data_IF_554046773149
#
_entry.id   IF_554046773149
#
_cell.length_a   1.000
_cell.length_b   1.000
_cell.length_c   1.000
_cell.angle_alpha   90.00
_cell.angle_beta   90.00
_cell.angle_gamma   90.00
#
_symmetry.space_group_name_H-M   'P 1'
#
loop_
_entity.id
_entity.type
_entity.pdbx_description
1 polymer ?
#
# COMPACT_ATOMS: atom_id res chain seq x y z
N UNK A 1 75.19 -6.38 -4.62
CA UNK A 1 75.14 -7.41 -5.47
C UNK A 1 74.49 -8.52 -4.59
N UNK A 2 73.14 -8.68 -3.98
CA UNK A 2 72.25 -8.98 -4.41
C UNK A 2 71.12 -8.32 -3.97
N UNK A 3 70.45 -7.12 -4.33
CA UNK A 3 68.88 -7.16 -4.32
C UNK A 3 68.30 -7.50 -3.41
N UNK A 4 68.13 -6.57 -2.13
CA UNK A 4 66.84 -6.97 -0.95
C UNK A 4 66.00 -6.51 -1.63
N UNK A 5 65.52 -6.89 -2.57
CA UNK A 5 63.60 -7.14 -3.20
C UNK A 5 62.90 -7.08 -1.87
N UNK A 6 62.66 -5.70 -1.04
CA UNK A 6 61.88 -5.57 -0.21
C UNK A 6 60.47 -5.25 -1.14
N UNK A 7 59.65 -6.43 -1.14
CA UNK A 7 58.81 -6.62 -1.43
C UNK A 7 57.41 -5.49 -1.18
N UNK A 8 57.06 -4.47 -1.39
CA UNK A 8 55.96 -3.71 -0.20
C UNK A 8 55.03 -4.36 -0.50
N UNK A 9 54.82 -5.36 0.29
CA UNK A 9 53.37 -6.44 0.44
C UNK A 9 52.30 -5.02 1.39
N UNK A 10 51.74 -4.24 0.64
CA UNK A 10 50.76 -3.68 0.98
C UNK A 10 49.46 -4.31 1.61
N UNK A 11 49.63 -4.16 2.95
CA UNK A 11 48.38 -5.09 3.74
C UNK A 11 47.55 -4.52 3.59
N UNK A 12 46.71 -5.01 2.61
CA UNK A 12 45.06 -5.01 1.87
C UNK A 12 44.59 -5.61 2.69
N UNK A 13 44.25 -5.48 4.42
CA UNK A 13 43.75 -6.61 5.02
C UNK A 13 42.61 -5.25 5.45
N UNK A 14 42.32 -4.01 5.53
CA UNK A 14 41.86 -3.22 5.33
C UNK A 14 40.53 -3.13 4.19
N UNK A 15 40.99 -3.38 2.86
CA UNK A 15 39.89 -2.79 2.07
C UNK A 15 38.33 -3.88 2.01
N UNK A 16 38.71 -5.14 2.05
CA UNK A 16 37.60 -5.69 2.71
C UNK A 16 36.48 -5.61 3.78
N UNK A 17 37.18 -4.92 4.76
CA UNK A 17 36.14 -4.41 6.01
C UNK A 17 35.55 -2.73 5.48
N UNK A 18 36.44 -1.91 4.00
CA UNK A 18 35.74 -0.75 3.64
C UNK A 18 34.50 -1.30 2.82
N UNK A 19 34.64 -2.51 2.06
CA UNK A 19 33.67 -2.65 1.21
C UNK A 19 32.45 -3.52 1.98
N UNK A 20 32.54 -3.70 3.19
CA UNK A 20 31.43 -4.07 3.94
C UNK A 20 30.91 -3.20 4.57
N UNK A 21 31.63 -2.25 4.96
CA UNK A 21 30.59 -1.05 5.61
C UNK A 21 30.04 0.02 4.53
N UNK A 22 31.00 0.06 3.47
CA UNK A 22 30.01 0.30 2.15
C UNK A 22 28.92 -0.11 2.14
N UNK A 23 28.52 -1.68 1.87
CA UNK A 23 27.32 -2.48 1.32
C UNK A 23 26.35 -1.48 2.51
N UNK A 24 26.74 -1.69 4.12
CA UNK A 24 25.75 -1.65 4.63
C UNK A 24 25.23 0.04 5.04
N UNK A 25 26.57 0.83 4.03
CA UNK A 25 25.95 2.30 3.72
C UNK A 25 24.45 2.35 3.03
N UNK A 26 25.03 1.62 2.04
CA UNK A 26 23.95 1.69 0.64
C UNK A 26 23.14 0.81 1.39
N UNK A 27 22.58 -0.05 2.27
CA UNK A 27 21.30 -0.54 2.62
C UNK A 27 20.44 0.00 3.17
N UNK A 28 21.84 1.37 4.12
CA UNK A 28 20.92 2.22 4.83
C UNK A 28 20.37 3.39 4.08
N UNK A 29 20.79 3.58 2.97
CA UNK A 29 20.11 4.65 1.81
C UNK A 29 19.03 4.21 1.19
N UNK A 30 19.07 2.99 0.96
CA UNK A 30 17.69 2.35 0.42
C UNK A 30 16.65 2.41 1.16
N UNK A 31 17.14 1.88 2.60
CA UNK A 31 16.10 2.16 3.71
C UNK A 31 15.36 3.48 3.86
N UNK A 32 16.55 4.75 3.82
CA UNK A 32 15.87 6.17 3.94
C UNK A 32 15.14 6.02 2.53
N UNK A 33 15.20 5.87 1.45
CA UNK A 33 14.85 5.97 0.03
C UNK A 33 13.24 5.04 0.62
N UNK A 34 13.14 3.91 1.38
CA UNK A 34 11.84 2.98 1.43
C UNK A 34 10.92 3.78 2.21
N UNK A 35 11.71 4.47 3.16
CA UNK A 35 10.74 5.45 4.32
C UNK A 35 10.09 6.01 3.35
N UNK A 36 10.91 7.30 2.35
CA UNK A 36 10.47 8.52 1.96
C UNK A 36 9.81 8.43 1.05
N UNK A 37 9.91 6.96 0.34
CA UNK A 37 8.95 7.02 -0.92
C UNK A 37 8.00 5.38 -0.66
N UNK A 38 6.67 5.47 -1.54
CA UNK A 38 6.32 4.39 -1.61
C UNK A 38 6.63 3.33 -1.98
N UNK A 39 7.72 2.58 -1.91
CA UNK A 39 8.57 1.79 -2.42
C UNK A 39 7.59 0.52 -2.24
N UNK A 40 7.46 -0.82 -3.43
CA UNK A 40 6.68 -2.23 -3.35
C UNK A 40 7.10 -2.64 -2.22
N UNK A 41 6.08 -3.87 -1.45
CA UNK A 41 6.29 -4.42 -0.77
C UNK A 41 7.60 -5.74 -1.00
N UNK A 42 7.14 -6.40 -2.10
CA UNK A 42 8.62 -6.50 -2.90
C UNK A 42 10.18 -6.47 -2.82
N UNK A 43 9.79 -4.83 -2.85
CA UNK A 43 11.61 -4.32 -2.75
C UNK A 43 11.89 -4.38 -1.25
N UNK A 44 10.77 -3.86 -0.41
CA UNK A 44 10.94 -3.94 1.41
C UNK A 44 11.41 -4.76 1.76
N UNK A 45 10.53 -6.34 1.20
CA UNK A 45 11.41 -7.98 1.83
C UNK A 45 12.79 -8.00 1.28
N UNK A 46 12.82 -7.49 -0.04
CA UNK A 46 14.47 -7.80 -0.50
C UNK A 46 15.42 -6.96 0.15
N UNK A 47 15.30 -5.84 0.87
CA UNK A 47 16.17 -4.58 1.54
C UNK A 47 16.22 -5.46 2.77
N UNK A 48 15.00 -6.09 3.37
CA UNK A 48 15.36 -6.51 4.73
C UNK A 48 16.05 -8.22 4.76
N UNK A 49 15.97 -8.59 3.56
CA UNK A 49 17.20 -9.67 3.08
C UNK A 49 18.67 -9.53 3.22
N UNK A 50 18.43 -8.41 2.72
CA UNK A 50 19.57 -7.81 2.49
C UNK A 50 20.78 -6.92 4.37
N UNK A 51 19.91 -6.21 4.41
CA UNK A 51 20.20 -5.98 5.62
C UNK A 51 20.11 -6.83 6.91
N UNK A 52 19.61 -8.34 6.76
CA UNK A 52 19.59 -9.78 7.65
C UNK A 52 21.23 -10.25 7.23
N UNK A 53 21.54 -10.47 5.69
CA UNK A 53 23.09 -10.89 5.50
C UNK A 53 24.15 -10.00 6.00
N UNK A 54 23.93 -8.42 6.12
CA UNK A 54 24.65 -7.37 6.41
C UNK A 54 24.62 -7.42 7.94
N UNK A 55 23.92 -8.13 8.90
CA UNK A 55 23.97 -8.20 10.20
C UNK A 55 23.31 -6.75 10.81
N UNK A 56 22.45 -5.98 10.01
CA UNK A 56 22.44 -4.31 10.47
C UNK A 56 20.62 -4.81 10.55
N UNK A 57 19.79 -6.11 10.76
CA UNK A 57 18.49 -5.80 10.98
C UNK A 57 18.08 -5.30 12.38
N UNK A 58 18.39 -5.45 12.98
CA UNK A 58 18.40 -4.70 15.11
C UNK A 58 18.55 -3.08 14.50
N UNK A 59 19.22 -2.59 13.66
CA UNK A 59 19.13 -0.97 13.72
C UNK A 59 17.16 -0.74 13.46
N UNK A 60 17.07 0.52 14.07
CA UNK A 60 15.46 0.73 14.47
C UNK A 60 15.18 1.27 12.80
N UNK A 61 15.54 1.65 12.04
CA UNK A 61 14.90 2.02 10.41
C UNK A 61 14.44 0.48 10.03
N UNK A 62 15.65 -1.08 10.02
CA UNK A 62 14.79 -1.69 9.53
C UNK A 62 13.64 -2.68 10.20
N UNK A 63 13.62 -2.15 11.71
CA UNK A 63 12.70 -2.93 12.78
C UNK A 63 11.24 -2.23 12.30
N UNK A 64 11.20 -1.29 11.83
CA UNK A 64 10.33 0.01 11.81
C UNK A 64 9.73 -0.71 10.26
N UNK A 65 10.92 -1.02 9.47
CA UNK A 65 10.43 -1.61 7.86
C UNK A 65 9.65 -3.19 8.18
N UNK A 66 10.16 -3.71 9.15
CA UNK A 66 9.63 -4.83 9.34
C UNK A 66 8.17 -5.26 9.92
N UNK A 67 8.04 -4.33 11.19
CA UNK A 67 6.45 -4.40 11.20
C UNK A 67 5.65 -3.81 10.10
N UNK A 68 6.44 -3.10 9.79
CA UNK A 68 4.98 -2.22 8.24
C UNK A 68 4.91 -3.16 7.21
N UNK A 69 5.83 -3.95 7.13
CA UNK A 69 5.75 -5.27 5.94
C UNK A 69 4.85 -6.38 6.78
N UNK A 70 5.07 -6.52 8.21
CA UNK A 70 4.19 -7.69 8.58
C UNK A 70 3.08 -6.94 8.99
N UNK A 71 1.85 -5.73 9.02
CA UNK A 71 0.78 -4.94 8.92
C UNK A 71 0.72 -5.09 7.49
N UNK A 72 1.68 -5.02 6.21
CA UNK A 72 1.42 -4.78 4.98
C UNK A 72 0.93 -6.04 4.07
N UNK A 73 1.30 -7.67 4.48
CA UNK A 73 1.34 -8.45 4.07
C UNK A 73 -0.12 -9.17 4.51
N UNK A 74 -0.67 -9.07 5.15
CA UNK A 74 -2.03 -9.56 5.22
C UNK A 74 -3.00 -9.24 4.46
N UNK A 75 -2.68 -7.47 4.44
CA UNK A 75 -3.52 -6.72 3.66
C UNK A 75 -3.41 -6.99 2.09
N UNK A 76 -2.40 -6.80 1.64
CA UNK A 76 -2.11 -7.29 0.42
C UNK A 76 -2.87 -8.88 -0.07
N UNK A 77 -2.38 -9.68 0.42
CA UNK A 77 -3.01 -10.95 0.59
C UNK A 77 -4.51 -11.06 0.41
N UNK A 78 -4.92 -10.27 1.61
CA UNK A 78 -6.85 -10.52 1.66
C UNK A 78 -7.14 -9.78 0.51
N UNK A 79 -6.78 -8.14 -0.12
CA UNK A 79 -7.03 -8.12 -1.12
C UNK A 79 -7.25 -8.66 -2.60
N UNK A 80 -5.85 -9.52 -2.55
CA UNK A 80 -5.47 -10.80 -3.65
C UNK A 80 -6.86 -11.35 -3.82
N UNK A 81 -7.28 -11.48 -2.82
CA UNK A 81 -8.29 -12.98 -2.71
C UNK A 81 -9.79 -12.30 -2.79
N UNK A 82 -9.80 -10.94 -2.17
CA UNK A 82 -10.98 -10.43 -2.74
C UNK A 82 -11.05 -9.77 -3.98
N UNK A 83 -10.36 -9.74 -4.96
CA UNK A 83 -9.92 -9.51 -6.43
C UNK A 83 -10.16 -10.74 -6.88
N UNK A 84 -9.78 -11.93 -7.07
CA UNK A 84 -9.78 -13.11 -6.95
C UNK A 84 -10.99 -14.15 -6.87
N UNK A 85 -12.07 -13.46 -6.59
CA UNK A 85 -13.46 -14.12 -6.05
C UNK A 85 -14.39 -12.38 -6.64
N UNK A 86 -14.04 -11.75 -6.98
CA UNK A 86 -15.19 -10.91 -7.38
C UNK A 86 -15.91 -11.37 -8.25
N UNK A 87 -17.11 -11.51 -8.13
CA UNK A 87 -17.84 -12.09 -9.68
C UNK A 87 -17.82 -10.80 -10.53
N UNK A 88 -17.85 -11.53 -12.16
CA UNK A 88 -17.23 -10.12 -12.97
C UNK A 88 -18.64 -9.28 -13.14
N UNK A 89 -17.72 -8.16 -13.44
CA UNK A 89 -18.93 -7.07 -13.79
C UNK A 89 -20.13 -6.95 -14.46
N UNK A 90 -19.76 -8.14 -15.75
CA UNK A 90 -20.94 -8.67 -16.26
C UNK A 90 -22.31 -9.47 -15.88
N UNK A 91 -21.98 -10.28 -14.52
CA UNK A 91 -22.62 -11.11 -13.58
C UNK A 91 -23.84 -9.82 -13.03
N UNK A 92 -23.48 -8.53 -12.93
CA UNK A 92 -23.93 -7.36 -12.51
C UNK A 92 -24.82 -6.02 -13.49
N UNK A 93 -24.13 -6.22 -14.47
CA UNK A 93 -24.63 -5.95 -15.48
C UNK A 93 -26.11 -5.70 -15.87
N UNK A 94 -27.11 -6.54 -15.71
CA UNK A 94 -28.32 -6.48 -15.64
C UNK A 94 -29.14 -5.71 -14.76
N UNK A 95 -28.08 -6.07 -13.20
CA UNK A 95 -28.63 -4.92 -11.50
C UNK A 95 -28.17 -3.80 -11.71
N UNK A 96 -27.42 -3.42 -12.74
CA UNK A 96 -26.57 -1.79 -12.92
C UNK A 96 -27.78 -1.61 -13.54
N UNK A 97 -27.91 -2.14 -15.03
CA UNK A 97 -28.72 -1.55 -16.02
C UNK A 97 -30.29 -1.40 -15.06
N UNK A 98 -30.75 -2.26 -14.34
CA UNK A 98 -32.08 -2.02 -13.95
C UNK A 98 -31.59 -0.71 -12.94
N UNK A 99 -30.87 -0.98 -12.17
CA UNK A 99 -30.75 0.40 -11.27
C UNK A 99 -30.66 1.89 -11.59
N UNK A 100 -29.99 1.78 -13.05
CA UNK A 100 -29.72 2.94 -13.68
C UNK A 100 -31.29 3.19 -15.04
N UNK A 101 -32.04 2.34 -14.93
CA UNK A 101 -33.14 2.50 -15.51
C UNK A 101 -34.32 2.90 -14.49
N UNK A 102 -34.15 2.74 -13.16
CA UNK A 102 -35.21 2.94 -12.09
C UNK A 102 -34.51 4.55 -11.81
N UNK A 103 -33.35 4.77 -11.40
CA UNK A 103 -33.15 6.23 -11.46
C UNK A 103 -33.72 7.08 -12.35
N UNK A 104 -33.32 7.06 -13.96
CA UNK A 104 -33.72 7.18 -14.93
C UNK A 104 -35.71 7.68 -14.92
N UNK A 105 -36.07 6.59 -14.37
CA UNK A 105 -37.50 6.75 -14.25
C UNK A 105 -38.34 7.28 -12.81
N UNK A 106 -37.13 7.19 -12.27
CA UNK A 106 -37.34 8.30 -10.64
C UNK A 106 -37.44 9.83 -10.97
N UNK A 107 -36.22 10.36 -11.92
CA UNK A 107 -35.85 11.33 -12.06
C UNK A 107 -36.50 11.84 -13.48
N UNK A 108 -37.29 10.95 -14.72
CA UNK A 108 -38.01 11.52 -15.87
C UNK A 108 -39.04 11.73 -15.94
N UNK A 109 -40.00 10.52 -14.51
CA UNK A 109 -41.28 10.55 -14.30
C UNK A 109 -41.44 11.82 -13.04
N UNK A 110 -40.78 12.20 -12.36
CA UNK A 110 -41.09 12.76 -10.97
C UNK A 110 -42.27 13.60 -11.01
N UNK A 111 -43.12 13.00 -10.58
CA UNK A 111 -44.84 13.08 -10.62
C UNK A 111 -45.89 12.10 -10.60
N UNK A 112 -45.68 11.32 -9.93
CA UNK A 112 -46.80 10.57 -9.25
C UNK A 112 -47.05 10.51 -7.96
N UNK A 113 -45.61 11.08 -6.59
CA UNK A 113 -45.63 11.60 -5.57
C UNK A 113 -46.00 13.03 -5.31
N UNK A 114 -45.59 13.63 -6.72
CA UNK A 114 -46.51 14.83 -6.59
C UNK A 114 -48.00 15.38 -6.37
N UNK A 115 -49.07 14.52 -7.20
CA UNK A 115 -50.28 14.64 -6.94
C UNK A 115 -51.17 14.73 -5.82
N UNK A 116 -51.04 14.03 -4.71
CA UNK A 116 -51.76 13.71 -3.55
C UNK A 116 -51.78 14.44 -2.60
N UNK A 117 -50.49 15.77 -2.31
CA UNK A 117 -50.95 16.62 -1.43
C UNK A 117 -51.12 17.99 -2.06
N UNK A 118 -52.63 18.19 -2.83
CA UNK A 118 -53.00 19.71 -2.96
C UNK A 118 -53.97 19.61 -1.55
N UNK A 119 -53.49 19.00 -0.42
CA UNK A 119 -54.60 19.49 0.32
C UNK A 119 -53.62 20.55 1.03
N UNK A 120 -54.62 21.75 1.54
CA UNK A 120 -53.57 22.98 2.37
C UNK A 120 -53.33 22.59 3.60
N UNK A 121 -51.65 23.04 3.87
CA UNK A 121 -50.93 22.49 5.05
C UNK A 121 -51.64 22.91 6.67
N UNK A 122 -53.10 24.12 6.17
CA UNK A 122 -53.05 25.08 7.19
C UNK A 122 -54.30 24.21 7.74
N UNK A 123 -55.31 22.88 8.05
CA UNK A 123 -55.83 22.45 8.87
C UNK A 123 -55.79 21.61 9.64
N UNK A 124 -54.19 21.02 9.99
CA UNK A 124 -54.52 19.37 10.44
C UNK A 124 -54.01 20.14 11.88
N UNK A 125 -53.82 21.40 12.44
CA UNK A 125 -53.21 22.35 13.63
C UNK A 125 -54.16 22.67 14.97
N UNK A 126 -55.47 22.08 14.27
CA UNK A 126 -56.89 22.84 14.96
C UNK A 126 -57.48 21.52 15.92
N UNK A 127 -57.00 20.40 15.87
CA UNK A 127 -57.87 19.47 16.79
C UNK A 127 -57.19 18.54 17.78
N UNK A 128 -56.20 19.37 18.13
CA UNK A 128 -54.65 18.62 19.71
C UNK A 128 -55.09 19.75 20.61
N UNK A 129 -55.72 20.59 20.91
CA UNK A 129 -56.19 21.22 22.07
C UNK A 129 -57.26 21.33 22.38
#
# INVERSE_FOLDING_TARGET
>A
MSDLCLSLKIQVDELPLVEIELKKANCREKALKARDFKMSLEFIQKLLKEATTLQIEKEKQFVNLSCVLAVALPWEERAREILSHEAPISDFEDMISLSYLCFKFFTETGGLAGRVYSGSPEAAYSDMV
#
